data_IF_388764189540
#
_entry.id   IF_388764189540
#
_cell.length_a   1.000
_cell.length_b   1.000
_cell.length_c   1.000
_cell.angle_alpha   90.00
_cell.angle_beta   90.00
_cell.angle_gamma   90.00
#
_symmetry.space_group_name_H-M   'P 1'
#
loop_
_entity.id
_entity.type
_entity.pdbx_description
1 polymer ?
#
# COMPACT_ATOMS: atom_id res chain seq x y z
N UNK A 1 6.43 6.19 -9.01
CA UNK A 1 6.16 4.81 -9.82
C UNK A 1 7.33 4.00 -10.26
N UNK A 2 7.82 3.12 -10.39
CA UNK A 2 8.60 2.09 -10.55
C UNK A 2 8.47 1.27 -11.86
N UNK A 3 9.66 1.12 -12.74
CA UNK A 3 9.31 -0.04 -13.50
C UNK A 3 8.66 -1.50 -12.98
N UNK A 4 8.28 -1.93 -13.87
CA UNK A 4 7.15 -2.88 -13.25
C UNK A 4 5.99 -3.11 -12.38
N UNK A 5 5.51 -1.49 -12.01
CA UNK A 5 4.35 -1.84 -11.05
C UNK A 5 3.45 -2.21 -11.91
N UNK A 6 2.37 -2.62 -10.97
CA UNK A 6 0.86 -2.55 -11.47
C UNK A 6 -0.04 -1.03 -10.76
N UNK A 7 -1.05 -0.94 -12.16
CA UNK A 7 -1.71 0.58 -11.72
C UNK A 7 -3.62 -0.42 -11.50
N UNK A 8 -3.48 -1.66 -11.15
CA UNK A 8 -4.95 -2.43 -10.99
C UNK A 8 -5.43 -1.88 -10.52
N UNK A 9 -5.18 -1.73 -9.42
CA UNK A 9 -5.76 -0.53 -7.86
C UNK A 9 -5.29 0.69 -7.78
N UNK A 10 -6.17 1.73 -8.38
CA UNK A 10 -5.87 2.96 -9.04
C UNK A 10 -5.81 3.84 -7.67
N UNK A 11 -6.29 3.27 -7.04
CA UNK A 11 -5.91 3.74 -5.12
C UNK A 11 -6.23 2.53 -4.64
N UNK A 12 -4.84 2.82 -3.06
CA UNK A 12 -5.15 2.23 -2.22
C UNK A 12 -6.40 1.67 -1.59
N UNK A 13 -5.95 0.39 -1.48
CA UNK A 13 -7.76 -0.44 -0.98
C UNK A 13 -7.92 -0.13 0.32
N UNK A 14 -6.78 0.12 1.30
CA UNK A 14 -6.84 0.16 2.54
C UNK A 14 -6.26 1.90 2.80
N UNK A 15 -6.55 2.64 2.08
CA UNK A 15 -6.96 3.86 2.76
C UNK A 15 -7.64 4.21 3.14
N UNK A 16 -7.41 5.12 4.36
CA UNK A 16 -6.45 4.91 5.53
C UNK A 16 -6.20 3.74 6.02
N UNK A 17 -4.84 3.34 6.33
CA UNK A 17 -4.57 1.95 6.82
C UNK A 17 -3.65 2.29 8.10
N UNK A 18 -3.26 3.43 8.47
CA UNK A 18 -2.37 3.90 9.16
C UNK A 18 -1.35 3.37 10.01
N UNK A 19 -1.18 1.81 9.21
CA UNK A 19 0.51 1.62 8.94
C UNK A 19 1.27 2.25 8.91
N UNK A 20 1.92 2.31 10.02
CA UNK A 20 3.81 3.44 9.81
C UNK A 20 4.49 2.94 9.11
N UNK A 21 4.35 1.68 8.56
CA UNK A 21 5.25 1.02 7.65
C UNK A 21 4.89 1.29 6.03
N UNK A 22 4.07 1.06 5.98
CA UNK A 22 3.27 2.06 4.61
C UNK A 22 3.21 3.41 4.55
N UNK A 23 2.89 3.88 5.33
CA UNK A 23 2.91 5.58 5.53
C UNK A 23 3.26 6.65 6.40
N UNK A 24 2.61 7.67 6.66
CA UNK A 24 2.93 8.60 7.37
C UNK A 24 1.66 9.63 7.85
N UNK A 25 1.35 10.37 8.85
CA UNK A 25 0.91 11.10 8.74
C UNK A 25 1.38 12.20 8.22
N UNK A 26 0.95 13.69 7.29
CA UNK A 26 1.39 14.74 6.97
C UNK A 26 0.71 15.64 7.21
N UNK A 27 1.04 17.04 7.55
CA UNK A 27 0.51 18.24 7.61
C UNK A 27 0.12 18.72 6.54
N UNK A 28 -1.14 18.86 6.09
CA UNK A 28 -2.20 19.41 5.00
C UNK A 28 -1.85 20.41 4.84
N UNK A 29 -2.28 21.28 3.85
CA UNK A 29 -2.00 22.78 3.21
C UNK A 29 -2.82 23.65 4.40
N UNK A 30 -4.26 22.93 5.14
CA UNK A 30 -4.55 23.98 5.91
C UNK A 30 -3.88 23.64 7.38
N UNK A 31 -3.06 22.88 8.02
CA UNK A 31 -2.44 22.75 8.76
C UNK A 31 -3.06 20.92 9.71
N UNK A 32 -4.25 20.59 9.02
CA UNK A 32 -4.41 19.29 9.49
C UNK A 32 -3.67 18.39 9.00
N UNK A 33 -3.83 17.14 9.77
CA UNK A 33 -3.29 15.91 9.85
C UNK A 33 -4.01 15.36 8.76
N UNK A 34 -2.93 14.47 8.34
CA UNK A 34 -3.93 13.27 6.85
C UNK A 34 -2.90 12.06 6.94
N UNK A 35 -3.32 11.19 6.76
CA UNK A 35 -2.44 10.31 6.23
C UNK A 35 -2.20 9.96 4.70
N UNK A 36 -0.84 10.07 4.77
CA UNK A 36 -0.35 9.68 3.36
C UNK A 36 0.14 8.21 3.32
N UNK A 37 0.00 7.42 2.02
CA UNK A 37 0.96 6.36 1.89
C UNK A 37 1.25 6.64 0.69
N UNK A 38 2.18 7.76 0.09
CA UNK A 38 2.87 7.91 -1.09
C UNK A 38 3.99 7.37 -0.99
N UNK A 39 4.40 6.50 -0.14
CA UNK A 39 5.67 6.07 -0.22
C UNK A 39 5.65 4.07 -0.26
N UNK A 40 4.08 3.91 -0.03
CA UNK A 40 3.69 2.43 -0.21
C UNK A 40 3.98 1.60 -1.43
N UNK A 41 4.76 0.66 -1.80
CA UNK A 41 4.72 -0.51 -2.93
C UNK A 41 3.78 -1.16 -3.07
N UNK A 42 3.29 -1.55 -1.50
CA UNK A 42 1.89 -2.68 -1.36
C UNK A 42 1.40 -3.20 -2.70
N UNK A 43 0.33 -2.31 -2.92
CA UNK A 43 -0.47 -2.64 -3.75
C UNK A 43 -0.40 -2.41 -5.21
N UNK A 44 1.32 -1.88 -5.89
CA UNK A 44 1.62 -1.82 -6.73
C UNK A 44 2.98 -3.10 -7.31
N UNK A 45 2.57 -4.16 -6.26
CA UNK A 45 3.23 -5.01 -6.90
C UNK A 45 1.55 -6.18 -7.76
N UNK A 46 2.06 -6.51 -8.83
CA UNK A 46 1.34 -7.36 -9.78
C UNK A 46 0.45 -8.50 -8.78
N UNK A 47 1.46 -9.35 -8.37
CA UNK A 47 1.18 -9.94 -7.18
C UNK A 47 0.47 -10.31 -5.90
N UNK A 48 0.73 -8.94 -5.49
CA UNK A 48 -0.27 -8.55 -4.01
C UNK A 48 -1.31 -7.90 -4.96
N UNK A 49 -1.61 -7.16 -5.97
CA UNK A 49 -2.94 -6.83 -6.62
C UNK A 49 -3.63 -7.62 -6.93
N UNK A 50 -2.83 -8.79 -7.48
CA UNK A 50 -4.06 -9.96 -7.61
C UNK A 50 -4.46 -10.45 -6.40
N UNK A 51 -3.77 -10.83 -5.40
CA UNK A 51 -4.11 -11.91 -4.32
C UNK A 51 -5.51 -10.64 -3.48
N UNK A 52 -5.22 -9.27 -3.60
CA UNK A 52 -6.59 -8.29 -2.67
C UNK A 52 -7.69 -8.82 -3.77
N UNK A 53 -7.47 -8.69 -5.15
CA UNK A 53 -8.67 -8.79 -6.50
C UNK A 53 -9.15 -10.30 -6.20
N UNK A 54 -8.57 -11.01 -5.85
CA UNK A 54 -9.12 -12.29 -5.18
C UNK A 54 -9.79 -12.57 -4.30
N UNK A 55 -9.41 -11.91 -2.76
CA UNK A 55 -9.95 -11.95 -1.62
C UNK A 55 -10.60 -10.36 -1.67
N UNK A 56 -12.00 -9.88 -1.87
CA UNK A 56 -12.36 -8.14 -1.34
C UNK A 56 -12.19 -8.40 -0.06
N UNK A 57 -12.34 -9.20 1.01
CA UNK A 57 -12.41 -9.57 2.74
C UNK A 57 -10.53 -8.73 3.06
N UNK A 58 -9.60 -8.93 2.02
CA UNK A 58 -8.16 -9.11 2.82
C UNK A 58 -7.79 -7.87 3.76
N UNK A 59 -7.24 -7.83 4.60
CA UNK A 59 -6.65 -6.72 5.47
C UNK A 59 -5.57 -6.55 5.16
N UNK A 60 -4.90 -5.37 5.29
CA UNK A 60 -4.11 -4.77 5.43
C UNK A 60 -2.90 -5.72 5.65
N UNK A 61 -2.77 -6.46 6.61
CA UNK A 61 -1.98 -7.57 7.49
C UNK A 61 -1.45 -8.28 6.77
N UNK A 62 -2.90 -8.93 6.06
CA UNK A 62 -2.62 -9.80 4.65
C UNK A 62 -1.86 -9.98 3.89
N UNK A 63 -2.32 -9.03 3.26
CA UNK A 63 -1.33 -7.93 1.83
C UNK A 63 0.19 -8.20 2.46
N UNK A 64 0.19 -7.54 3.30
CA UNK A 64 2.07 -7.55 4.21
C UNK A 64 2.25 -8.45 4.17
N UNK A 65 1.43 -9.35 4.86
CA UNK A 65 1.83 -11.03 4.88
C UNK A 65 2.47 -11.55 3.56
N UNK A 66 1.55 -11.40 2.49
CA UNK A 66 1.57 -11.89 0.93
C UNK A 66 3.07 -11.48 0.72
N UNK A 67 3.33 -10.08 0.61
CA UNK A 67 4.29 -9.26 0.47
C UNK A 67 5.58 -10.09 1.04
N UNK A 68 5.78 -10.04 2.30
CA UNK A 68 6.99 -10.16 2.88
C UNK A 68 7.58 -11.35 2.57
N UNK A 69 5.96 -12.68 2.98
CA UNK A 69 6.56 -13.85 2.23
C UNK A 69 7.69 -14.16 0.69
N UNK A 70 7.17 -13.11 0.20
CA UNK A 70 8.11 -13.02 -1.15
C UNK A 70 9.60 -11.80 -1.46
N UNK A 71 9.61 -11.79 -0.31
CA UNK A 71 10.75 -10.78 -0.27
C UNK A 71 10.17 -9.21 -1.20
N UNK A 72 9.48 -9.33 -1.26
CA UNK A 72 8.95 -7.71 -1.54
C UNK A 72 9.01 -6.51 -0.43
N UNK A 73 9.77 -5.23 -1.37
CA UNK A 73 9.68 -4.08 -0.30
C UNK A 73 8.57 -3.72 -0.33
N UNK A 74 8.13 -2.52 0.92
CA UNK A 74 6.73 -2.32 1.37
C UNK A 74 7.06 -0.91 1.39
N UNK A 75 7.85 -0.30 0.71
CA UNK A 75 8.14 1.33 0.52
C UNK A 75 9.25 1.35 -0.66
N UNK A 76 9.74 2.78 -0.83
CA UNK A 76 10.61 3.46 -1.98
C UNK A 76 11.76 3.52 -1.08
N UNK A 77 12.02 3.33 -0.06
CA UNK A 77 13.61 3.49 0.90
C UNK A 77 14.15 2.03 0.94
#
# INVERSE_FOLDING_TARGET
HFRGQSCKLCYCPFYPCGDEELGDLITSSDGSPVWSCKRCLLNHYKEVAHFILDDTDAAVADAKAFAKARNLRLTEK
#
